data_IF_908995757312
#
_entry.id   IF_908995757312
#
_cell.length_a   1.000
_cell.length_b   1.000
_cell.length_c   1.000
_cell.angle_alpha   90.00
_cell.angle_beta   90.00
_cell.angle_gamma   90.00
#
_symmetry.space_group_name_H-M   'P 1'
#
loop_
_entity.id
_entity.type
_entity.pdbx_description
1 polymer ?
#
# COMPACT_ATOMS: atom_id res chain seq x y z
N UNK A 1 -7.84 10.24 -10.91
CA UNK A 1 -6.59 9.37 -10.30
C UNK A 1 -5.49 10.49 -9.42
N UNK A 2 -4.76 10.41 -8.32
CA UNK A 2 -3.86 10.56 -8.04
C UNK A 2 -2.46 10.25 -7.90
N UNK A 3 -1.38 10.82 -8.83
CA UNK A 3 0.02 10.12 -9.03
C UNK A 3 0.85 11.20 -7.97
N UNK A 4 1.70 11.03 -7.27
CA UNK A 4 2.66 11.88 -6.55
C UNK A 4 3.68 11.82 -6.85
N UNK A 5 5.02 12.86 -7.64
CA UNK A 5 5.74 13.04 -8.25
C UNK A 5 7.52 13.02 -7.35
N UNK A 6 6.74 14.01 -6.37
CA UNK A 6 7.87 14.53 -5.48
C UNK A 6 7.70 15.81 -4.40
N UNK A 7 7.96 15.30 -2.80
CA UNK A 7 7.76 16.08 -1.73
C UNK A 7 8.74 17.63 -1.80
N UNK A 8 10.24 17.17 -1.82
CA UNK A 8 11.10 18.01 -1.74
C UNK A 8 11.48 17.79 0.45
N UNK A 9 11.47 16.94 0.57
CA UNK A 9 11.77 16.52 2.13
C UNK A 9 13.35 16.35 2.12
N UNK A 10 14.22 16.63 2.64
CA UNK A 10 15.32 16.02 2.98
C UNK A 10 15.73 14.73 4.08
N UNK A 11 16.18 13.60 3.79
CA UNK A 11 16.63 12.38 4.72
C UNK A 11 17.40 13.86 5.50
N UNK A 12 17.24 13.02 7.26
CA UNK A 12 17.55 13.74 8.55
C UNK A 12 18.75 12.64 8.66
N UNK A 13 17.77 11.31 9.05
CA UNK A 13 18.65 10.30 9.91
C UNK A 13 19.53 9.45 8.92
N UNK A 14 19.55 9.30 7.32
CA UNK A 14 20.51 8.39 6.83
C UNK A 14 20.62 9.18 5.45
N UNK A 15 21.66 8.29 4.89
CA UNK A 15 22.25 8.54 3.57
C UNK A 15 21.22 8.14 2.55
N UNK A 16 21.02 6.94 2.84
CA UNK A 16 19.73 6.27 1.43
C UNK A 16 19.11 5.38 2.12
N UNK A 17 17.98 5.32 1.49
CA UNK A 17 16.94 4.08 2.16
C UNK A 17 16.99 3.02 1.43
N UNK A 18 17.58 2.47 2.06
CA UNK A 18 18.38 1.10 1.56
C UNK A 18 16.70 0.03 1.53
N UNK A 19 15.63 0.12 2.22
CA UNK A 19 14.78 -0.67 2.60
C UNK A 19 13.26 -0.26 1.45
N UNK A 20 13.42 0.55 1.32
CA UNK A 20 13.03 1.25 0.35
C UNK A 20 13.35 0.97 -1.12
N UNK A 21 14.19 1.42 -1.62
CA UNK A 21 14.78 0.67 -2.60
C UNK A 21 15.23 -0.73 -2.72
N UNK A 22 15.25 -1.38 -1.70
CA UNK A 22 15.04 -2.87 -2.07
C UNK A 22 14.01 -3.29 -2.05
N UNK A 23 12.71 -3.16 -1.82
CA UNK A 23 11.02 -3.16 -1.90
C UNK A 23 11.05 -2.81 -3.02
N UNK A 24 11.48 -1.50 -4.27
CA UNK A 24 11.41 -2.02 -5.39
C UNK A 24 11.79 -2.24 -6.43
N UNK A 25 13.16 -2.74 -5.78
CA UNK A 25 14.10 -3.89 -6.82
C UNK A 25 13.02 -5.16 -6.39
N UNK A 26 12.83 -5.22 -5.64
CA UNK A 26 12.41 -7.11 -5.03
C UNK A 26 10.80 -7.11 -5.91
N UNK A 27 10.17 -5.90 -5.97
CA UNK A 27 8.66 -6.04 -6.58
C UNK A 27 8.98 -6.21 -8.00
N UNK A 28 9.84 -5.16 -8.64
CA UNK A 28 10.27 -5.63 -10.30
C UNK A 28 11.06 -6.90 -10.74
N UNK A 29 11.51 -7.32 -9.48
CA UNK A 29 12.57 -8.57 -10.35
C UNK A 29 10.91 -9.81 -10.30
N UNK A 30 10.49 -9.59 -9.21
CA UNK A 30 9.75 -10.72 -9.34
C UNK A 30 8.06 -10.31 -10.24
N UNK A 31 8.24 -9.43 -10.85
CA UNK A 31 7.51 -8.85 -12.04
C UNK A 31 7.84 -9.47 -12.95
N UNK A 32 9.04 -9.03 -12.98
CA UNK A 32 9.77 -9.58 -14.23
C UNK A 32 9.74 -11.42 -14.45
N UNK A 33 9.91 -12.01 -13.57
CA UNK A 33 9.80 -13.27 -12.86
C UNK A 33 8.40 -13.58 -13.49
N UNK A 34 7.52 -13.06 -12.92
CA UNK A 34 5.79 -13.39 -13.41
C UNK A 34 5.30 -13.14 -14.74
N UNK A 35 6.48 -12.02 -15.58
CA UNK A 35 6.04 -12.14 -17.36
C UNK A 35 6.97 -12.66 -17.92
N UNK A 36 8.35 -13.20 -17.63
CA UNK A 36 9.36 -13.91 -18.04
C UNK A 36 9.74 -14.95 -17.89
N UNK A 37 9.31 -15.32 -16.76
CA UNK A 37 9.60 -16.52 -15.98
C UNK A 37 8.87 -18.38 -16.55
N UNK A 38 9.43 -19.05 -15.68
CA UNK A 38 8.63 -20.30 -16.57
C UNK A 38 6.97 -20.53 -16.24
N UNK A 39 6.32 -20.31 -15.03
CA UNK A 39 5.31 -20.00 -14.76
C UNK A 39 4.21 -19.04 -15.60
N UNK A 40 3.05 -19.48 -15.75
CA UNK A 40 2.25 -18.59 -16.27
C UNK A 40 1.77 -17.84 -15.18
N UNK A 41 1.03 -16.47 -15.21
CA UNK A 41 0.39 -15.95 -14.82
C UNK A 41 -1.10 -15.75 -13.78
N UNK A 42 -1.59 -17.16 -14.20
CA UNK A 42 -2.16 -18.24 -13.05
C UNK A 42 -1.58 -19.20 -12.49
N UNK A 43 -0.33 -19.69 -12.57
CA UNK A 43 0.20 -20.24 -11.77
C UNK A 43 0.69 -19.60 -10.71
N UNK A 44 1.79 -18.11 -10.86
CA UNK A 44 1.75 -17.52 -9.83
C UNK A 44 0.82 -16.63 -9.05
N UNK A 45 -0.13 -16.32 -9.38
CA UNK A 45 -1.20 -15.86 -8.84
C UNK A 45 -2.04 -17.29 -7.88
N UNK A 46 -2.11 -18.10 -8.16
CA UNK A 46 -2.31 -19.77 -7.72
C UNK A 46 -1.57 -19.60 -6.80
N UNK A 47 0.23 -19.53 -7.06
CA UNK A 47 0.67 -20.29 -6.16
C UNK A 47 0.90 -19.57 -4.65
N UNK A 48 0.79 -17.73 -5.05
CA UNK A 48 1.62 -16.70 -3.86
C UNK A 48 0.57 -15.95 -3.64
N UNK A 49 -0.37 -15.52 -4.62
CA UNK A 49 -1.90 -14.80 -4.06
C UNK A 49 -2.46 -15.40 -3.26
N UNK A 50 -3.08 -13.88 -2.51
CA UNK A 50 -3.97 -14.26 -1.85
C UNK A 50 -5.13 -14.47 -2.27
N UNK A 51 -6.06 -15.56 -1.71
CA UNK A 51 -7.61 -15.81 -1.96
C UNK A 51 -8.07 -16.61 -1.06
N UNK A 52 -9.22 -15.45 -0.71
CA UNK A 52 -9.54 -15.26 0.54
C UNK A 52 -10.29 -16.60 1.36
N UNK A 53 -11.24 -16.88 0.09
CA UNK A 53 -11.81 -18.58 -0.06
C UNK A 53 -10.80 -19.55 0.49
N UNK A 54 -9.46 -19.53 -0.05
CA UNK A 54 -8.43 -20.79 0.23
C UNK A 54 -7.93 -20.43 1.37
N UNK A 55 -7.79 -19.32 2.07
CA UNK A 55 -7.36 -18.72 2.70
C UNK A 55 -8.09 -19.10 4.09
N UNK A 56 -9.93 -19.37 4.27
CA UNK A 56 -10.54 -19.29 5.50
C UNK A 56 -10.93 -20.53 5.22
N UNK A 57 -10.38 -21.67 3.94
CA UNK A 57 -10.45 -23.54 4.32
C UNK A 57 -12.03 -23.66 3.58
N UNK A 58 -12.51 -22.45 2.68
CA UNK A 58 -13.96 -22.76 1.87
C UNK A 58 -13.70 -23.06 0.46
N UNK A 59 -12.38 -23.62 0.23
CA UNK A 59 -12.56 -23.42 -1.21
C UNK A 59 -10.69 -24.88 -1.22
N UNK A 60 -10.18 -25.55 -1.93
CA UNK A 60 -9.37 -25.75 -2.23
C UNK A 60 -8.59 -25.58 -3.29
N UNK A 61 -6.98 -25.08 -3.50
CA UNK A 61 -6.79 -25.22 -5.26
C UNK A 61 -6.36 -26.40 -5.60
N UNK A 62 -6.09 -26.76 -7.00
CA UNK A 62 -5.47 -27.64 -7.73
C UNK A 62 -3.87 -28.38 -6.80
N UNK A 63 -3.74 -30.09 -7.15
CA UNK A 63 -2.44 -30.32 -6.33
C UNK A 63 -1.26 -29.62 -6.70
N UNK A 64 -0.44 -29.28 -6.14
CA UNK A 64 1.05 -28.38 -6.53
C UNK A 64 0.22 -26.81 -6.13
N UNK A 65 -0.53 -26.29 -5.63
CA UNK A 65 -0.88 -24.89 -5.13
C UNK A 65 -1.64 -24.79 -3.90
N UNK A 66 -1.18 -23.54 -2.84
CA UNK A 66 -0.55 -22.51 -3.32
C UNK A 66 0.94 -23.44 -2.62
N UNK A 67 2.27 -22.38 -3.97
CA UNK A 67 3.32 -22.84 -3.41
C UNK A 67 3.63 -22.73 -2.41
N UNK A 68 3.17 -22.01 -1.50
CA UNK A 68 3.43 -21.78 0.20
C UNK A 68 2.52 -22.56 1.08
N UNK A 69 2.49 -22.46 2.38
CA UNK A 69 1.12 -23.05 3.03
C UNK A 69 0.40 -21.54 3.02
N UNK A 70 -0.77 -22.11 3.00
CA UNK A 70 -1.82 -21.07 2.49
C UNK A 70 -1.60 -19.87 3.59
N UNK A 71 -1.63 -19.24 4.88
CA UNK A 71 -1.17 -18.69 5.88
C UNK A 71 -0.16 -17.42 5.71
N UNK A 72 0.80 -18.06 4.54
CA UNK A 72 1.92 -17.01 3.98
C UNK A 72 1.20 -16.22 3.32
N UNK A 73 -0.08 -16.49 2.29
CA UNK A 73 -0.42 -16.15 1.09
C UNK A 73 -0.59 -14.20 1.65
N UNK A 74 -0.71 -14.06 2.29
CA UNK A 74 -0.69 -13.09 3.21
C UNK A 74 0.60 -11.94 3.17
N UNK A 75 1.55 -12.47 3.17
CA UNK A 75 2.76 -11.58 2.66
C UNK A 75 3.11 -12.14 1.41
N UNK A 76 3.01 -13.03 1.15
CA UNK A 76 3.51 -13.41 -0.34
C UNK A 76 3.30 -12.56 -1.83
N UNK A 77 1.70 -12.30 -1.40
CA UNK A 77 1.09 -11.69 -2.51
C UNK A 77 1.23 -9.92 -2.51
N UNK A 78 1.67 -9.47 -1.43
CA UNK A 78 2.66 -8.15 -1.73
C UNK A 78 3.30 -7.62 -2.69
N UNK A 79 3.86 -8.95 -3.54
CA UNK A 79 5.20 -8.66 -4.09
C UNK A 79 4.56 -8.54 -5.54
N UNK A 80 3.62 -9.36 -5.46
CA UNK A 80 3.28 -9.77 -7.09
C UNK A 80 2.52 -8.58 -7.93
N UNK A 81 2.42 -8.43 -9.01
CA UNK A 81 1.85 -7.02 -9.72
C UNK A 81 0.94 -7.15 -11.30
N UNK A 82 0.01 -7.42 -10.89
CA UNK A 82 -0.85 -7.76 -12.26
C UNK A 82 -0.59 -6.94 -13.77
N UNK A 83 0.18 -5.94 -13.54
CA UNK A 83 0.22 -5.05 -14.50
C UNK A 83 1.23 -4.08 -14.73
N UNK A 84 2.04 -3.60 -15.51
CA UNK A 84 3.31 -2.59 -15.51
C UNK A 84 3.08 -1.42 -14.60
N UNK A 85 1.26 -0.98 -15.31
CA UNK A 85 0.92 0.01 -14.46
C UNK A 85 0.48 -0.11 -13.15
N UNK A 86 -0.06 -1.22 -12.32
CA UNK A 86 0.44 -1.73 -11.32
C UNK A 86 1.21 -1.54 -10.11
N UNK A 87 2.01 -2.32 -11.12
CA UNK A 87 3.47 -2.08 -10.78
C UNK A 87 4.10 -0.73 -10.29
N UNK A 88 3.91 0.24 -11.62
CA UNK A 88 4.30 1.32 -11.26
C UNK A 88 3.82 2.54 -10.60
N UNK A 89 2.52 2.12 -10.38
CA UNK A 89 1.70 2.79 -9.54
C UNK A 89 2.34 2.89 -8.28
N UNK A 90 2.39 1.64 -7.51
CA UNK A 90 3.11 1.31 -6.54
C UNK A 90 4.29 1.82 -5.63
N UNK A 91 5.35 1.79 -7.16
CA UNK A 91 6.67 1.68 -6.75
C UNK A 91 6.70 3.24 -6.99
N UNK A 92 5.92 4.31 -7.63
CA UNK A 92 6.11 5.65 -7.48
C UNK A 92 6.06 6.19 -5.91
N UNK A 93 4.50 5.68 -5.52
CA UNK A 93 4.40 5.99 -4.27
C UNK A 93 5.08 5.46 -3.15
N UNK A 94 5.86 4.45 -3.13
CA UNK A 94 6.81 3.88 -2.33
C UNK A 94 8.12 4.79 -2.22
N UNK A 95 8.23 4.81 -4.08
CA UNK A 95 9.71 5.86 -3.78
C UNK A 95 9.58 7.50 -3.25
N UNK A 96 8.26 8.32 -3.30
CA UNK A 96 7.94 9.32 -3.12
C UNK A 96 7.57 9.84 -1.42
N UNK A 97 7.28 8.20 -0.89
CA UNK A 97 7.35 8.46 0.97
C UNK A 97 7.51 7.70 1.67
N UNK A 98 7.89 6.66 0.73
CA UNK A 98 9.01 5.52 1.65
C UNK A 98 10.27 5.89 2.23
N UNK A 99 11.10 6.43 1.90
CA UNK A 99 12.56 7.16 1.89
C UNK A 99 12.43 8.00 3.36
N UNK A 100 11.19 9.07 3.42
CA UNK A 100 10.98 9.51 4.36
C UNK A 100 10.54 9.12 5.31
N UNK A 101 9.45 7.69 5.29
CA UNK A 101 9.06 6.97 6.55
C UNK A 101 10.05 5.84 6.85
N UNK A 102 11.22 5.76 5.92
CA UNK A 102 12.08 5.12 6.37
C UNK A 102 13.29 5.35 7.73
N UNK A 103 13.17 6.93 6.72
CA UNK A 103 14.37 7.91 7.55
C UNK A 103 13.55 8.03 8.86
N UNK A 104 12.38 8.19 9.19
CA UNK A 104 11.42 8.09 10.57
C UNK A 104 11.74 7.26 11.33
N UNK A 105 12.53 5.70 11.21
CA UNK A 105 12.02 4.85 11.96
C UNK A 105 13.16 4.01 11.81
N UNK A 106 14.11 4.49 10.60
CA UNK A 106 15.04 3.13 10.34
C UNK A 106 14.62 1.96 9.40
N UNK A 107 16.02 1.08 9.01
CA UNK A 107 15.71 0.40 8.08
C UNK A 107 14.78 -1.20 8.65
N UNK A 108 15.20 -1.62 9.46
CA UNK A 108 14.38 -2.63 10.21
C UNK A 108 13.25 -2.60 10.59
N UNK A 109 12.80 -1.38 11.33
CA UNK A 109 11.51 -1.33 11.54
C UNK A 109 10.41 -0.78 10.24
N UNK A 110 11.51 -0.34 9.51
CA UNK A 110 10.41 0.09 8.05
C UNK A 110 10.06 -1.11 7.30
N UNK A 111 10.87 -1.82 6.95
CA UNK A 111 10.94 -3.33 6.54
C UNK A 111 9.80 -4.27 7.54
N UNK A 112 9.34 -4.14 8.71
CA UNK A 112 8.85 -4.50 9.55
C UNK A 112 6.97 -4.04 9.48
N UNK A 113 7.70 -2.40 9.59
CA UNK A 113 6.32 -1.75 9.18
C UNK A 113 5.40 -1.82 8.07
N UNK A 114 6.22 -1.79 7.06
CA UNK A 114 5.82 -2.32 5.40
C UNK A 114 4.95 -3.79 5.62
N UNK A 115 5.60 -4.86 5.74
CA UNK A 115 5.39 -5.47 6.11
C UNK A 115 3.87 -6.11 6.80
N UNK A 116 3.96 -5.62 7.74
CA UNK A 116 3.07 -5.51 9.12
C UNK A 116 1.25 -5.44 8.24
N UNK A 117 1.81 -3.79 7.88
CA UNK A 117 0.77 -3.01 7.03
C UNK A 117 0.10 -3.93 6.08
N UNK A 118 0.88 -4.43 4.96
CA UNK A 118 0.22 -5.30 3.86
C UNK A 118 -0.22 -6.24 4.31
N UNK A 119 0.38 -7.49 5.35
CA UNK A 119 -0.37 -8.39 5.99
C UNK A 119 -1.44 -7.78 6.44
N UNK A 120 -1.69 -6.68 7.26
CA UNK A 120 -2.84 -6.46 7.83
C UNK A 120 -4.03 -6.05 6.64
N UNK A 121 -3.51 -5.52 5.92
CA UNK A 121 -4.04 -5.12 4.28
C UNK A 121 -4.93 -6.57 3.98
N UNK A 122 -4.38 -7.07 3.65
CA UNK A 122 -4.60 -8.47 2.92
C UNK A 122 -5.65 -9.22 4.16
N UNK A 123 -5.76 -9.36 5.52
CA UNK A 123 -7.06 -9.69 6.12
C UNK A 123 -7.87 -8.95 6.14
N UNK A 124 -7.66 -7.99 6.10
CA UNK A 124 -8.89 -6.61 5.95
C UNK A 124 -9.28 -7.16 4.86
N UNK A 125 -9.22 -6.97 3.93
CA UNK A 125 -9.57 -7.51 2.54
C UNK A 125 -10.32 -8.85 2.52
N UNK A 126 -9.48 -9.70 3.03
CA UNK A 126 -9.82 -10.99 3.00
C UNK A 126 -11.50 -11.39 4.16
N UNK A 127 -11.23 -10.35 5.13
CA UNK A 127 -12.25 -10.85 6.08
C UNK A 127 -13.10 -9.89 5.06
N UNK A 128 -13.59 -8.76 4.72
CA UNK A 128 -14.45 -7.95 3.92
C UNK A 128 -15.18 -8.58 2.97
N UNK A 129 -14.40 -9.25 2.14
CA UNK A 129 -14.84 -10.72 1.46
C UNK A 129 -15.86 -11.60 1.67
N UNK A 130 -15.76 -11.73 3.09
CA UNK A 130 -17.12 -12.84 3.61
C UNK A 130 -17.67 -12.37 4.93
N UNK A 131 -17.99 -11.15 5.15
CA UNK A 131 -18.92 -10.60 6.05
C UNK A 131 -20.19 -9.92 5.55
N UNK A 132 -19.91 -9.98 4.20
CA UNK A 132 -21.37 -9.55 3.38
C UNK A 132 -21.84 -10.88 3.15
N UNK A 133 -21.20 -11.96 2.88
CA UNK A 133 -22.02 -13.31 2.41
C UNK A 133 -23.12 -13.28 3.25
N UNK A 134 -24.43 -13.44 2.18
CA UNK A 134 -25.71 -13.73 3.02
C UNK A 134 -26.18 -12.66 3.87
N UNK A 135 -25.76 -11.23 3.41
CA UNK A 135 -26.39 -9.89 3.76
C UNK A 135 -27.05 -9.00 2.68
N UNK A 136 -28.49 -9.33 2.35
CA UNK A 136 -28.87 -8.48 1.60
C UNK A 136 -28.17 -6.88 1.33
N UNK A 137 -27.58 -6.75 0.40
CA UNK A 137 -26.82 -5.10 0.81
C UNK A 137 -27.49 -4.54 -0.82
N UNK A 138 -27.68 -3.23 -0.83
CA UNK A 138 -27.66 -2.36 -1.25
C UNK A 138 -27.20 -2.84 -3.46
N UNK A 139 -27.71 -3.29 -4.20
CA UNK A 139 -27.26 -3.29 -5.47
C UNK A 139 -25.50 -2.39 -5.84
N UNK A 140 -25.64 -1.27 -5.28
CA UNK A 140 -24.59 0.19 -5.03
C UNK A 140 -23.44 -0.72 -4.46
N UNK A 141 -23.53 -1.31 -3.76
CA UNK A 141 -22.76 -2.11 -2.23
C UNK A 141 -22.05 -3.29 -3.03
N UNK A 142 -20.52 -3.19 -3.59
CA UNK A 142 -19.61 -4.01 -4.80
C UNK A 142 -18.62 -4.63 -3.46
N UNK A 143 -19.10 -5.81 -3.08
CA UNK A 143 -17.86 -6.48 -2.33
C UNK A 143 -17.25 -6.88 -3.30
N UNK A 144 -15.54 -7.61 -2.79
CA UNK A 144 -14.57 -8.14 -3.15
C UNK A 144 -15.06 -10.14 -3.55
N UNK A 145 -15.33 -10.26 -4.21
CA UNK A 145 -15.65 -11.85 -4.43
C UNK A 145 -14.68 -12.66 -3.56
N UNK A 146 -14.83 -13.76 -2.88
CA UNK A 146 -14.19 -14.43 -2.35
C UNK A 146 -12.83 -15.54 -2.90
N UNK A 147 -13.38 -15.52 -4.26
CA UNK A 147 -12.36 -16.44 -4.90
C UNK A 147 -11.34 -15.18 -5.77
N UNK A 148 -11.50 -13.90 -5.91
CA UNK A 148 -10.64 -13.32 -6.60
C UNK A 148 -9.37 -12.90 -5.52
N UNK A 149 -8.54 -13.52 -6.15
CA UNK A 149 -6.97 -13.30 -5.95
C UNK A 149 -6.87 -11.49 -4.98
N UNK A 150 -6.30 -12.07 -4.10
CA UNK A 150 -5.49 -10.13 -3.84
C UNK A 150 -4.22 -10.72 -4.49
N UNK A 151 -3.71 -9.53 -5.11
CA UNK A 151 -2.49 -9.25 -4.95
C UNK A 151 -1.70 -7.45 -5.13
N UNK A 152 -0.35 -7.39 -4.70
CA UNK A 152 0.24 -5.97 -4.77
C UNK A 152 0.58 -5.42 -3.55
N UNK A 153 1.59 -4.58 -3.67
CA UNK A 153 2.16 -4.00 -2.61
C UNK A 153 1.42 -2.90 -1.95
N UNK A 154 -0.02 -2.59 -2.54
CA UNK A 154 -0.57 -1.31 -2.23
C UNK A 154 -1.06 -0.81 -0.98
N UNK A 155 -1.63 -2.36 -0.09
CA UNK A 155 -1.60 -2.31 1.03
C UNK A 155 -0.88 -1.82 1.76
N UNK A 156 0.52 -2.42 2.08
CA UNK A 156 2.07 -1.68 2.87
C UNK A 156 2.23 -0.37 2.14
N UNK A 157 2.13 0.10 0.92
CA UNK A 157 1.91 1.09 0.57
C UNK A 157 0.83 2.31 1.01
N UNK A 158 0.17 1.99 0.86
CA UNK A 158 -1.03 2.64 1.80
C UNK A 158 -0.94 2.94 3.24
N UNK A 159 -0.48 1.76 4.01
CA UNK A 159 0.59 2.09 5.55
C UNK A 159 1.58 3.43 5.24
N UNK A 160 2.50 2.94 4.84
CA UNK A 160 3.56 4.03 4.18
C UNK A 160 2.91 5.80 4.20
N UNK A 161 2.02 5.60 3.38
CA UNK A 161 1.17 6.79 3.10
C UNK A 161 0.39 7.22 4.03
N UNK A 162 -0.30 6.38 4.80
CA UNK A 162 -0.74 7.13 6.47
C UNK A 162 0.38 7.81 7.32
N UNK A 163 1.54 7.17 7.12
CA UNK A 163 2.61 6.96 8.32
C UNK A 163 3.48 8.66 7.91
N UNK A 164 3.68 8.85 6.47
CA UNK A 164 3.62 9.69 5.68
C UNK A 164 2.86 11.03 6.47
N UNK A 165 1.67 11.03 6.17
CA UNK A 165 0.78 12.21 6.20
C UNK A 165 0.88 12.37 7.69
N UNK A 166 0.63 11.75 8.88
CA UNK A 166 0.96 11.61 10.15
C UNK A 166 1.94 12.47 10.52
N UNK A 167 3.27 12.56 10.05
CA UNK A 167 4.76 12.77 10.13
C UNK A 167 5.13 14.18 9.66
N UNK A 168 4.52 14.19 8.28
CA UNK A 168 4.73 15.32 7.57
C UNK A 168 3.41 16.08 6.71
N UNK A 169 2.73 16.24 7.73
CA UNK A 169 0.94 16.79 7.18
C UNK A 169 0.92 17.65 6.53
N UNK A 170 1.82 19.06 6.76
CA UNK A 170 1.66 20.59 6.14
C UNK A 170 3.26 20.51 4.87
N UNK A 171 3.77 19.36 4.72
CA UNK A 171 4.50 19.22 3.35
C UNK A 171 3.93 18.88 2.34
N UNK A 172 4.15 20.27 1.21
CA UNK A 172 3.62 20.38 0.20
C UNK A 172 4.38 19.47 -0.85
N UNK A 173 3.30 18.66 -1.59
CA UNK A 173 3.60 17.30 -2.73
C UNK A 173 3.41 17.79 -3.65
N UNK A 174 4.16 18.02 -4.72
CA UNK A 174 4.07 17.96 -5.92
C UNK A 174 3.33 16.88 -6.73
N UNK A 175 1.66 16.84 -7.30
CA UNK A 175 1.49 15.56 -7.87
C UNK A 175 0.44 15.83 -8.83
N UNK A 176 0.53 14.60 -9.59
CA UNK A 176 -0.53 14.62 -11.07
C UNK A 176 -2.10 14.47 -10.31
N UNK A 177 -3.22 15.28 -10.35
CA UNK A 177 -4.84 15.09 -10.37
C UNK A 177 -5.12 15.07 -11.71
N UNK A 178 -6.46 14.28 -11.59
CA UNK A 178 -7.39 14.53 -12.39
C UNK A 178 -7.64 14.52 -13.72
N UNK A 179 -5.74 13.28 -14.56
CA UNK A 179 -5.96 13.25 -15.76
C UNK A 179 -4.86 14.15 -16.07
N UNK A 180 -4.05 14.42 -15.63
CA UNK A 180 -2.72 15.53 -15.55
C UNK A 180 -2.04 16.49 -15.41
N UNK A 181 -3.23 17.38 -14.36
CA UNK A 181 -3.28 18.52 -14.11
C UNK A 181 -2.33 18.31 -12.88
N UNK A 182 -1.16 18.82 -13.00
CA UNK A 182 0.32 19.57 -11.77
C UNK A 182 -0.18 19.80 -10.72
N UNK A 183 -0.59 19.84 -9.47
CA UNK A 183 -0.91 20.90 -8.14
C UNK A 183 0.22 20.46 -7.24
N UNK A 184 0.47 21.40 -6.51
CA UNK A 184 1.23 21.47 -5.13
C UNK A 184 0.13 22.22 -4.10
N UNK A 185 -0.13 20.58 -3.57
CA UNK A 185 -0.95 20.54 -2.34
C UNK A 185 -0.35 20.30 -1.15
N UNK A 186 -0.74 20.69 -0.14
CA UNK A 186 -0.52 20.22 1.22
C UNK A 186 -0.40 18.67 1.42
N UNK A 187 0.24 18.05 2.35
CA UNK A 187 0.17 16.33 2.27
C UNK A 187 -1.41 16.06 2.57
N UNK A 188 -1.86 16.78 3.75
CA UNK A 188 -3.24 16.25 4.42
C UNK A 188 -4.32 16.59 3.59
N UNK A 189 -4.17 17.36 2.57
CA UNK A 189 -5.32 17.70 1.13
C UNK A 189 -5.03 16.63 0.02
N UNK A 190 -4.03 16.35 -0.26
CA UNK A 190 -3.57 15.57 -1.32
C UNK A 190 -3.92 14.04 -0.86
N UNK A 191 -3.56 13.62 0.45
CA UNK A 191 -3.70 12.59 0.50
C UNK A 191 -5.02 12.27 1.58
N UNK A 192 -5.08 12.80 2.14
CA UNK A 192 -7.11 13.30 2.37
C UNK A 192 -8.14 12.46 1.27
N UNK A 193 -7.55 13.46 -0.02
CA UNK A 193 -8.95 13.17 -1.09
C UNK A 193 -8.58 11.62 -1.45
N UNK A 194 -6.63 11.13 -1.97
CA UNK A 194 -6.70 10.40 -1.93
C UNK A 194 -7.28 9.00 -1.02
N UNK A 195 -6.98 8.70 -0.10
CA UNK A 195 -8.05 8.02 0.82
C UNK A 195 -9.56 8.44 1.06
N UNK A 196 -9.93 9.46 0.61
CA UNK A 196 -11.14 9.66 0.67
C UNK A 196 -11.93 8.88 -0.92
N UNK A 197 -11.15 9.30 -1.75
CA UNK A 197 -11.80 8.22 -3.34
C UNK A 197 -11.59 6.68 -2.61
N UNK A 198 -10.58 6.31 -2.26
CA UNK A 198 -10.54 5.05 -2.00
C UNK A 198 -11.48 4.52 -1.11
N UNK A 199 -11.91 5.53 0.14
CA UNK A 199 -13.03 5.15 1.28
C UNK A 199 -14.34 4.87 0.17
N UNK A 200 -14.75 5.64 -0.46
CA UNK A 200 -16.08 5.88 -1.10
C UNK A 200 -15.98 4.49 -2.52
N UNK A 201 -14.74 4.46 -3.09
CA UNK A 201 -14.70 3.55 -4.12
C UNK A 201 -14.50 1.82 -3.06
N UNK A 202 -14.18 1.74 -2.14
CA UNK A 202 -14.42 0.38 -1.14
C UNK A 202 -15.90 0.37 -0.95
N UNK A 203 -16.71 1.11 -0.96
CA UNK A 203 -18.46 0.77 -0.80
C UNK A 203 -19.35 1.06 -1.66
N UNK A 204 -19.09 2.04 -2.56
CA UNK A 204 -20.19 2.80 -3.72
C UNK A 204 -19.33 2.25 -5.25
N UNK A 205 -17.97 1.58 -4.94
CA UNK A 205 -17.32 1.90 -6.76
C UNK A 205 -17.60 0.56 -7.47
N UNK A 206 -17.39 1.04 -8.59
CA UNK A 206 -17.38 -0.29 -9.61
C UNK A 206 -16.55 -1.72 -8.84
N UNK A 207 -16.52 -2.97 -9.42
CA UNK A 207 -15.70 -3.88 -8.80
C UNK A 207 -14.64 -3.70 -9.88
N UNK A 208 -13.68 -3.33 -10.08
CA UNK A 208 -12.55 -3.00 -10.97
C UNK A 208 -11.55 -3.64 -11.07
N UNK A 209 -11.25 -4.93 -9.66
CA UNK A 209 -10.22 -5.44 -9.42
C UNK A 209 -9.46 -5.17 -8.73
N UNK A 210 -9.61 -3.68 -7.84
CA UNK A 210 -9.07 -3.12 -7.21
C UNK A 210 -9.12 -3.52 -5.42
N UNK A 211 -8.11 -3.95 -5.07
CA UNK A 211 -8.47 -4.16 -3.45
C UNK A 211 -8.58 -2.71 -2.30
N UNK A 212 -9.56 -2.24 -2.96
CA UNK A 212 -10.04 -1.27 -1.86
C UNK A 212 -10.21 -1.18 -0.63
N UNK A 213 -10.64 -2.28 0.05
CA UNK A 213 -10.72 -3.05 1.67
C UNK A 213 -9.13 -2.92 2.21
N UNK A 214 -8.54 -3.92 1.22
CA UNK A 214 -7.10 -3.63 1.35
C UNK A 214 -5.92 -2.18 1.45
N UNK A 215 -6.39 -1.01 0.87
CA UNK A 215 -5.78 0.06 1.05
C UNK A 215 -6.74 0.69 2.05
N UNK A 216 -7.66 0.70 2.74
CA UNK A 216 -8.22 1.36 3.91
C UNK A 216 -7.69 0.20 5.18
N UNK A 217 -7.58 -1.26 5.09
CA UNK A 217 -6.43 -1.49 6.05
C UNK A 217 -5.48 -1.56 6.27
N UNK A 218 -4.78 -1.60 5.26
CA UNK A 218 -3.21 -0.85 5.10
C UNK A 218 -3.10 0.64 5.85
N UNK A 219 -3.78 1.39 5.32
CA UNK A 219 -4.21 3.13 5.74
C UNK A 219 -4.28 2.94 7.09
N UNK A 220 -5.05 2.25 8.03
CA UNK A 220 -5.82 2.54 9.13
C UNK A 220 -4.49 1.73 9.87
N UNK A 221 -3.48 0.28 9.39
CA UNK A 221 -2.81 -0.59 10.28
C UNK A 221 -1.19 1.00 10.51
N UNK A 222 -1.42 1.26 9.41
CA UNK A 222 -0.25 2.51 9.08
C UNK A 222 -0.09 3.33 10.34
N UNK A 223 -1.57 3.86 10.23
CA UNK A 223 -1.83 5.19 10.96
C UNK A 223 -2.05 4.43 12.70
N UNK A 224 -1.79 3.44 13.11
CA UNK A 224 -1.66 2.93 14.18
C UNK A 224 -0.34 2.60 14.60
N UNK A 225 0.58 2.13 13.70
CA UNK A 225 1.98 1.43 14.09
C UNK A 225 2.91 2.75 13.73
N UNK A 226 2.25 3.93 13.28
CA UNK A 226 3.73 5.15 13.18
C UNK A 226 4.02 5.54 14.38
N UNK A 227 2.84 6.01 15.43
CA UNK A 227 3.37 6.66 16.72
C UNK A 227 4.28 5.72 17.81
N UNK A 228 4.08 4.26 17.77
CA UNK A 228 4.67 3.27 17.95
C UNK A 228 6.61 2.90 17.61
N UNK A 229 6.36 2.84 16.21
CA UNK A 229 7.42 2.65 15.22
C UNK A 229 8.34 3.76 15.03
N UNK A 230 8.38 5.04 14.93
CA UNK A 230 9.13 6.27 14.89
C UNK A 230 10.18 6.26 15.87
N UNK A 231 11.14 7.20 15.66
CA UNK A 231 12.02 7.26 16.79
C UNK A 231 11.81 8.39 17.68
N UNK A 232 11.56 7.85 18.81
CA UNK A 232 10.62 8.34 20.55
C UNK A 232 11.26 10.05 20.07
N UNK A 233 12.06 10.74 19.86
CA UNK A 233 12.37 12.06 19.69
C UNK A 233 13.28 12.49 19.02
N UNK A 234 12.18 13.12 18.20
CA UNK A 234 13.18 13.83 16.66
C UNK A 234 12.77 15.41 16.42
N UNK A 235 13.93 16.38 17.21
CA UNK A 235 13.50 17.53 17.55
C UNK A 235 13.85 18.27 15.78
N UNK A 236 14.34 17.29 14.58
CA UNK A 236 14.31 17.90 13.31
C UNK A 236 13.17 17.98 12.70
N UNK A 237 12.08 16.95 13.15
CA UNK A 237 10.70 16.88 12.61
C UNK A 237 9.85 18.34 13.35
N UNK A 238 9.94 18.45 14.46
CA UNK A 238 9.70 19.84 15.35
C UNK A 238 10.01 20.90 14.37
N UNK A 239 11.43 21.02 14.32
CA UNK A 239 11.71 21.96 13.62
C UNK A 239 12.19 22.18 11.93
N UNK A 240 11.49 21.04 10.88
CA UNK A 240 11.23 21.31 9.88
C UNK A 240 9.67 21.66 9.49
N UNK A 241 8.89 21.07 10.22
CA UNK A 241 7.64 21.70 10.81
C UNK A 241 7.67 23.58 11.13
N UNK A 242 8.24 23.52 11.63
CA UNK A 242 8.32 25.10 12.38
C UNK A 242 9.11 25.99 11.23
N UNK A 243 10.13 25.82 10.11
CA UNK A 243 10.88 26.50 9.66
C UNK A 243 10.00 26.71 8.39
N UNK A 244 8.47 25.83 7.80
CA UNK A 244 7.86 25.96 6.84
C UNK A 244 6.98 27.24 7.23
N UNK A 245 7.10 27.53 8.31
CA UNK A 245 5.85 28.65 8.92
C UNK A 245 6.48 30.15 8.96
N UNK A 246 7.94 30.11 8.34
CA UNK A 246 9.06 31.21 8.26
C UNK A 246 9.45 31.69 7.19
N UNK A 247 9.10 31.03 6.47
CA UNK A 247 9.36 31.59 5.16
C UNK A 247 8.16 32.38 4.33
N UNK A 248 8.65 33.90 4.35
CA UNK A 248 7.79 34.79 3.62
C UNK A 248 7.05 34.17 2.30
N UNK A 249 6.03 34.33 1.65
CA UNK A 249 5.54 34.02 0.39
C UNK A 249 6.20 34.67 -0.33
#
# INVERSE_FOLDING_TARGET
>A
MFLPLHDGVPLQHMKTPVVARSLIVACILVHLFFLYGPLSADEMVGGLGLIPSVLFGFETLPEGYPFVPVWMTPATNIFLHGSWFHLIGNLLFLWVFGDNVEDAMGHLRFLAFFLICGIAASLVHAVASFSMVGVSMPESFILPAPQRPLIGASGGVSGIVAAYVILYPRVRIWALFLGGIPLRLPAYWAIGFWFGVQFVSAFFGSDEGVGWFAHLGGFIAGAILIPLMRHRYDPVLARAAAQEWQTPR
#
